data_IF_894241797755
#
_entry.id   IF_894241797755
#
_cell.length_a   1.000
_cell.length_b   1.000
_cell.length_c   1.000
_cell.angle_alpha   90.00
_cell.angle_beta   90.00
_cell.angle_gamma   90.00
#
_symmetry.space_group_name_H-M   'P 1'
#
loop_
_entity.id
_entity.type
_entity.pdbx_description
1 polymer ?
#
# COMPACT_ATOMS: atom_id res chain seq x y z
N UNK A 1 -8.62 -24.26 -1.53
CA UNK A 1 -8.31 -24.13 0.36
C UNK A 1 -6.79 -25.02 0.91
N UNK A 2 -6.57 -24.46 1.76
CA UNK A 2 -5.28 -24.83 2.20
C UNK A 2 -5.62 -26.39 3.23
N UNK A 3 -4.24 -26.84 3.65
CA UNK A 3 -4.54 -28.26 4.58
C UNK A 3 -4.83 -28.14 5.70
N UNK A 4 -4.47 -27.08 6.24
CA UNK A 4 -5.09 -26.64 7.64
C UNK A 4 -6.48 -26.37 7.92
N UNK A 5 -7.25 -25.94 6.60
CA UNK A 5 -8.47 -25.22 6.64
C UNK A 5 -9.77 -26.73 6.95
N UNK A 6 -8.67 -27.56 5.70
CA UNK A 6 -9.19 -28.94 5.56
C UNK A 6 -9.40 -29.67 7.22
N UNK A 7 -8.03 -29.74 7.60
CA UNK A 7 -8.14 -30.35 9.06
C UNK A 7 -9.21 -29.72 10.02
N UNK A 8 -8.71 -28.40 9.95
CA UNK A 8 -9.94 -28.03 10.85
C UNK A 8 -11.56 -27.92 10.58
N UNK A 9 -12.19 -28.14 9.09
CA UNK A 9 -13.22 -28.50 9.24
C UNK A 9 -13.60 -30.21 9.83
N UNK A 10 -12.84 -31.07 9.44
CA UNK A 10 -12.68 -32.20 9.53
C UNK A 10 -12.98 -32.46 11.28
N UNK A 11 -11.63 -31.86 11.96
CA UNK A 11 -12.07 -31.21 13.64
C UNK A 11 -13.76 -31.05 14.02
N UNK A 12 -14.21 -30.25 12.87
CA UNK A 12 -15.28 -29.47 13.78
C UNK A 12 -16.41 -30.04 13.36
N UNK A 13 -16.58 -31.21 12.35
CA UNK A 13 -16.99 -32.53 12.50
C UNK A 13 -17.04 -33.88 13.12
N UNK A 14 -16.28 -33.80 13.56
CA UNK A 14 -15.71 -34.69 15.17
C UNK A 14 -16.97 -34.31 16.42
N UNK A 15 -17.06 -33.27 15.87
CA UNK A 15 -18.00 -32.76 17.06
C UNK A 15 -19.11 -32.03 17.23
N UNK A 16 -19.42 -31.48 15.71
CA UNK A 16 -20.82 -31.24 15.55
C UNK A 16 -21.24 -31.62 13.95
N UNK A 17 -22.54 -32.06 13.89
CA UNK A 17 -23.06 -32.45 12.31
C UNK A 17 -23.16 -31.46 11.55
N UNK A 18 -24.00 -30.08 11.93
CA UNK A 18 -23.83 -28.79 11.34
C UNK A 18 -22.91 -28.17 11.42
N UNK A 19 -22.24 -27.74 10.45
CA UNK A 19 -20.97 -26.47 10.31
C UNK A 19 -21.39 -25.46 9.44
N UNK A 20 -21.06 -24.57 9.88
CA UNK A 20 -22.20 -22.69 9.49
C UNK A 20 -20.50 -22.09 8.88
N UNK A 21 -20.19 -21.94 7.71
CA UNK A 21 -19.11 -21.12 7.16
C UNK A 21 -20.12 -19.70 5.97
N UNK A 22 -20.09 -18.84 6.90
CA UNK A 22 -20.42 -17.48 6.37
C UNK A 22 -18.76 -16.64 5.53
N UNK A 23 -19.26 -16.08 4.51
CA UNK A 23 -17.85 -16.05 3.82
C UNK A 23 -18.56 -14.35 3.43
N UNK A 24 -17.86 -13.37 4.50
CA UNK A 24 -18.27 -11.89 4.64
C UNK A 24 -17.85 -11.18 3.61
N UNK A 25 -16.94 -11.61 2.63
CA UNK A 25 -16.75 -10.88 1.17
C UNK A 25 -17.41 -11.43 -0.20
N UNK A 26 -17.89 -12.60 0.28
CA UNK A 26 -17.97 -13.64 -1.17
C UNK A 26 -17.05 -14.07 -1.55
N UNK A 27 -15.84 -13.89 -1.27
CA UNK A 27 -14.43 -14.28 -2.20
C UNK A 27 -14.58 -15.90 -1.86
N UNK A 28 -14.55 -16.80 -1.46
CA UNK A 28 -14.60 -18.02 -1.06
C UNK A 28 -15.33 -19.00 -1.58
N UNK A 29 -16.00 -19.04 -2.18
CA UNK A 29 -17.10 -19.58 -3.70
C UNK A 29 -16.18 -20.98 -4.38
N UNK A 30 -15.07 -20.31 -4.55
CA UNK A 30 -14.63 -21.48 -5.53
C UNK A 30 -13.67 -22.46 -5.07
N UNK A 31 -13.66 -22.18 -3.36
CA UNK A 31 -12.96 -22.72 -2.15
C UNK A 31 -13.99 -23.97 -1.97
N UNK A 32 -14.83 -23.25 -1.75
CA UNK A 32 -16.40 -23.85 -1.37
C UNK A 32 -16.81 -24.91 -2.31
N UNK A 33 -16.74 -24.29 -3.53
CA UNK A 33 -17.12 -25.53 -4.54
C UNK A 33 -15.78 -26.92 -5.08
N UNK A 34 -14.93 -26.77 -4.93
CA UNK A 34 -13.78 -27.32 -5.11
C UNK A 34 -13.54 -28.00 -3.53
N UNK A 35 -14.71 -28.09 -2.29
CA UNK A 35 -14.38 -28.65 -1.67
C UNK A 35 -14.69 -30.09 -1.64
N UNK A 36 -14.57 -31.11 -1.23
CA UNK A 36 -14.18 -32.36 -1.09
C UNK A 36 -14.75 -33.16 0.15
N UNK A 37 -15.49 -33.59 0.99
CA UNK A 37 -15.69 -33.86 2.34
C UNK A 37 -16.04 -35.36 2.53
N UNK A 38 -15.61 -36.07 2.79
CA UNK A 38 -16.14 -37.68 2.75
C UNK A 38 -17.73 -37.09 3.78
N UNK A 39 -18.84 -37.93 3.05
CA UNK A 39 -19.95 -38.22 4.41
C UNK A 39 -20.75 -36.63 4.94
N UNK A 40 -20.67 -35.38 3.95
CA UNK A 40 -20.88 -34.45 4.07
C UNK A 40 -21.12 -33.90 3.40
N UNK A 41 -22.70 -33.47 3.30
CA UNK A 41 -23.12 -32.67 2.46
C UNK A 41 -23.06 -30.95 2.42
N UNK A 42 -22.55 -30.83 1.51
CA UNK A 42 -22.48 -29.00 0.99
C UNK A 42 -24.07 -28.58 0.63
N UNK A 43 -24.67 -27.50 1.83
CA UNK A 43 -25.58 -26.81 1.16
C UNK A 43 -25.46 -25.49 1.05
N UNK A 44 -26.04 -24.76 0.72
CA UNK A 44 -25.89 -23.03 0.23
C UNK A 44 -27.22 -22.42 1.19
N UNK A 45 -26.90 -21.14 1.42
CA UNK A 45 -27.77 -20.37 2.06
C UNK A 45 -28.45 -19.82 1.19
N UNK A 46 -29.52 -19.49 0.80
CA UNK A 46 -29.39 -18.35 -0.54
C UNK A 46 -31.18 -18.47 -0.61
N UNK A 47 -31.44 -17.43 0.34
CA UNK A 47 -33.15 -17.08 1.26
C UNK A 47 -33.67 -18.72 1.02
N UNK A 48 -33.75 -19.67 1.43
CA UNK A 48 -33.68 -20.66 1.55
C UNK A 48 -33.85 -21.97 3.04
N UNK A 49 -33.56 -20.41 3.95
CA UNK A 49 -32.96 -20.93 5.79
C UNK A 49 -34.46 -22.04 5.95
N UNK A 50 -35.62 -21.77 5.68
CA UNK A 50 -36.87 -22.26 5.99
C UNK A 50 -36.68 -24.03 5.75
N UNK A 51 -36.66 -23.92 4.36
CA UNK A 51 -36.27 -25.00 3.76
C UNK A 51 -35.18 -26.25 3.93
N UNK A 52 -33.99 -25.60 4.45
CA UNK A 52 -32.67 -25.86 4.86
C UNK A 52 -32.69 -26.49 6.55
N UNK A 53 -33.65 -25.81 7.09
CA UNK A 53 -33.90 -25.91 8.96
C UNK A 53 -34.94 -27.26 8.80
N UNK A 54 -35.76 -27.29 7.70
CA UNK A 54 -36.95 -28.77 7.62
C UNK A 54 -35.96 -29.80 7.17
N UNK A 55 -35.05 -29.19 6.30
CA UNK A 55 -34.49 -30.53 5.32
C UNK A 55 -32.91 -31.35 6.35
N UNK A 56 -32.45 -30.21 7.37
CA UNK A 56 -31.41 -30.92 8.20
C UNK A 56 -31.88 -31.03 9.55
N UNK A 57 -33.33 -30.97 9.82
CA UNK A 57 -33.98 -31.24 11.37
C UNK A 57 -34.25 -32.55 11.09
N UNK A 58 -35.38 -32.60 10.11
CA UNK A 58 -36.41 -33.58 9.80
C UNK A 58 -36.08 -34.90 8.92
N UNK A 59 -35.33 -34.19 7.75
CA UNK A 59 -35.27 -35.31 6.50
C UNK A 59 -34.48 -35.63 6.95
N UNK A 60 -33.13 -35.17 7.02
CA UNK A 60 -31.62 -36.37 7.60
C UNK A 60 -31.34 -35.40 8.58
N UNK A 61 -32.16 -36.31 9.79
CA UNK A 61 -31.43 -35.66 11.28
C UNK A 61 -30.14 -36.01 11.32
N UNK A 62 -29.55 -37.15 11.18
CA UNK A 62 -28.16 -37.76 11.37
C UNK A 62 -26.67 -38.08 10.08
N UNK A 63 -27.20 -36.71 9.82
CA UNK A 63 -26.50 -36.78 8.37
C UNK A 63 -25.53 -35.20 8.71
N UNK A 64 -24.03 -35.25 7.98
CA UNK A 64 -23.46 -33.98 7.91
C UNK A 64 -24.03 -33.26 7.17
N UNK A 65 -23.79 -32.04 7.64
CA UNK A 65 -23.68 -30.52 6.72
C UNK A 65 -22.62 -29.33 6.53
N UNK A 66 -22.19 -29.24 5.92
CA UNK A 66 -21.25 -28.06 5.23
C UNK A 66 -22.56 -26.64 4.90
N UNK A 67 -23.06 -25.70 6.13
CA UNK A 67 -23.79 -24.88 5.16
C UNK A 67 -22.97 -23.75 5.01
N UNK A 68 -23.17 -23.28 4.10
CA UNK A 68 -22.59 -21.87 3.54
C UNK A 68 -23.30 -20.82 2.66
N UNK A 69 -22.82 -19.54 3.13
CA UNK A 69 -22.95 -18.42 2.91
C UNK A 69 -22.04 -17.50 2.73
N UNK A 70 -22.53 -17.20 0.90
CA UNK A 70 -21.30 -16.20 0.81
C UNK A 70 -21.64 -14.86 0.80
N UNK A 71 -22.50 -14.56 2.20
CA UNK A 71 -22.70 -13.06 2.78
C UNK A 71 -21.55 -13.25 4.30
N UNK A 72 -21.70 -12.55 4.82
CA UNK A 72 -21.66 -11.60 6.45
C UNK A 72 -22.90 -13.03 7.00
N UNK A 73 -22.78 -13.57 8.45
CA UNK A 73 -23.43 -13.52 9.46
C UNK A 73 -24.94 -12.41 9.34
N UNK A 74 -25.80 -12.93 8.93
CA UNK A 74 -27.23 -12.17 9.40
C UNK A 74 -26.81 -11.71 11.03
N UNK A 75 -27.64 -10.21 11.51
CA UNK A 75 -28.19 -10.26 13.05
C UNK A 75 -28.79 -11.16 13.41
N UNK A 76 -28.85 -11.11 14.42
CA UNK A 76 -29.18 -12.49 15.16
C UNK A 76 -30.80 -11.96 15.00
N UNK A 77 -31.41 -11.33 15.11
CA UNK A 77 -33.13 -10.95 14.58
C UNK A 77 -33.59 -11.40 13.44
N UNK A 78 -32.07 -11.17 12.54
CA UNK A 78 -32.66 -11.51 11.29
C UNK A 78 -32.51 -13.11 10.67
N UNK A 79 -31.67 -13.62 11.36
CA UNK A 79 -31.12 -15.18 11.41
C UNK A 79 -31.71 -16.34 11.66
N UNK A 80 -32.73 -16.87 10.53
CA UNK A 80 -33.83 -17.43 10.57
C UNK A 80 -33.15 -19.14 11.14
N UNK A 81 -32.03 -19.25 10.85
CA UNK A 81 -30.87 -20.43 11.45
C UNK A 81 -30.06 -20.39 12.89
N UNK A 82 -30.47 -19.54 13.61
CA UNK A 82 -29.66 -18.78 14.66
C UNK A 82 -29.72 -20.22 15.39
N UNK A 83 -30.90 -20.72 15.91
CA UNK A 83 -30.74 -21.82 16.79
C UNK A 83 -29.70 -22.94 16.58
N UNK A 84 -29.98 -22.91 15.24
CA UNK A 84 -29.13 -24.35 14.50
C UNK A 84 -27.63 -23.92 14.40
N UNK A 85 -27.02 -22.41 14.77
CA UNK A 85 -25.81 -22.12 14.29
C UNK A 85 -25.13 -21.99 15.96
N UNK A 86 -25.98 -21.70 16.79
CA UNK A 86 -25.82 -21.74 18.08
C UNK A 86 -25.53 -22.87 18.91
N UNK A 87 -25.67 -24.36 18.19
CA UNK A 87 -25.96 -25.39 18.56
C UNK A 87 -24.88 -26.43 17.05
N UNK A 88 -24.42 -25.36 16.48
CA UNK A 88 -23.57 -26.07 15.71
C UNK A 88 -22.03 -25.67 15.65
N UNK A 89 -20.88 -26.16 14.44
CA UNK A 89 -19.92 -25.64 14.64
C UNK A 89 -19.78 -24.62 13.85
N UNK A 90 -19.04 -23.47 13.64
CA UNK A 90 -18.96 -22.64 12.69
C UNK A 90 -17.13 -22.54 12.67
N UNK A 91 -17.07 -22.91 10.93
CA UNK A 91 -15.88 -22.98 10.07
C UNK A 91 -15.62 -21.38 9.90
N UNK A 92 -14.97 -20.36 10.76
CA UNK A 92 -14.60 -19.15 10.27
C UNK A 92 -13.11 -19.65 9.35
N UNK A 93 -12.81 -18.99 8.52
CA UNK A 93 -11.65 -18.99 7.86
C UNK A 93 -11.37 -17.93 7.83
N UNK A 94 -10.17 -17.57 8.29
CA UNK A 94 -9.36 -16.24 8.81
C UNK A 94 -8.92 -16.15 7.39
N UNK A 95 -9.47 -15.53 7.00
CA UNK A 95 -8.77 -14.52 5.77
C UNK A 95 -7.39 -14.56 5.53
N UNK A 96 -6.98 -14.02 7.18
CA UNK A 96 -5.70 -13.18 7.56
C UNK A 96 -4.55 -14.76 7.51
N UNK A 97 -5.05 -15.85 7.66
CA UNK A 97 -4.31 -17.05 7.89
C UNK A 97 -4.25 -17.67 6.49
N UNK A 98 -5.28 -17.68 5.57
CA UNK A 98 -5.23 -17.99 4.13
C UNK A 98 -4.33 -17.00 3.21
N UNK A 99 -4.10 -15.59 3.83
CA UNK A 99 -3.36 -14.59 3.23
C UNK A 99 -1.57 -15.07 3.70
N UNK A 100 -2.09 -15.46 4.88
CA UNK A 100 -0.24 -15.72 5.77
C UNK A 100 0.25 -17.00 5.15
N UNK A 101 -0.21 -17.86 4.60
CA UNK A 101 -0.07 -18.92 3.80
C UNK A 101 0.31 -18.76 2.72
N UNK A 102 -0.30 -17.96 1.90
CA UNK A 102 -0.30 -17.56 0.27
C UNK A 102 0.50 -17.04 0.24
N UNK A 103 1.60 -15.82 1.55
CA UNK A 103 2.19 -15.33 1.00
C UNK A 103 3.63 -15.92 1.62
N UNK A 104 3.17 -17.04 2.25
CA UNK A 104 4.91 -17.55 2.82
C UNK A 104 5.23 -16.88 4.43
N UNK A 105 4.56 -16.29 4.69
CA UNK A 105 4.75 -15.22 6.16
C UNK A 105 3.90 -16.19 7.54
N UNK A 106 4.24 -15.57 8.86
CA UNK A 106 4.43 -16.30 10.26
C UNK A 106 2.81 -15.42 10.69
N UNK A 107 2.68 -16.12 11.53
CA UNK A 107 1.20 -15.64 12.02
C UNK A 107 1.75 -13.70 13.17
N UNK A 108 3.34 -13.83 13.63
CA UNK A 108 3.47 -12.28 13.83
C UNK A 108 2.76 -11.06 12.69
N UNK A 109 2.53 -11.47 11.49
CA UNK A 109 2.16 -10.52 10.45
C UNK A 109 0.39 -10.39 10.08
N UNK A 110 -0.27 -11.35 11.30
CA UNK A 110 -1.09 -10.97 11.29
C UNK A 110 -2.02 -9.52 11.01
N UNK A 111 -1.54 -8.95 12.17
CA UNK A 111 -1.81 -7.34 12.67
C UNK A 111 -1.57 -6.23 11.20
N UNK A 112 -0.63 -6.86 10.73
CA UNK A 112 -0.50 -5.76 9.17
C UNK A 112 -1.58 -6.45 8.03
N UNK A 113 -1.60 -7.47 7.97
CA UNK A 113 -2.78 -7.83 7.11
C UNK A 113 -4.26 -7.06 7.47
N UNK A 114 -4.28 -7.55 8.09
CA UNK A 114 -5.31 -6.88 9.34
C UNK A 114 -5.68 -4.99 9.14
N UNK A 115 -4.41 -4.27 9.68
CA UNK A 115 -4.53 -2.99 8.93
C UNK A 115 -4.44 -2.62 8.31
N UNK A 116 -4.07 -3.68 7.36
CA UNK A 116 -4.53 -3.21 5.57
C UNK A 116 -5.09 -3.72 4.52
N UNK A 117 -6.26 -4.88 5.34
CA UNK A 117 -7.22 -5.39 4.56
C UNK A 117 -7.85 -4.83 3.20
N UNK A 118 -8.29 -4.03 2.85
CA UNK A 118 -8.62 -3.17 1.49
C UNK A 118 -7.44 -4.02 0.54
N UNK A 119 -6.24 -3.87 0.81
CA UNK A 119 -5.07 -4.09 0.14
C UNK A 119 -5.49 -5.52 -0.69
N UNK A 120 -5.43 -6.86 0.22
CA UNK A 120 -5.89 -8.18 -0.10
C UNK A 120 -6.99 -8.08 -0.46
N UNK A 121 -8.25 -7.43 -0.91
CA UNK A 121 -8.73 -7.65 -1.93
C UNK A 121 -8.72 -7.64 -2.95
N UNK A 122 -7.57 -7.26 -3.90
CA UNK A 122 -7.03 -7.54 -4.77
C UNK A 122 -6.13 -8.78 -5.26
N UNK A 123 -6.66 -9.95 -5.89
CA UNK A 123 -6.00 -10.66 -6.30
C UNK A 123 -4.11 -10.33 -6.89
N UNK A 124 -4.41 -9.24 -7.76
CA UNK A 124 -3.43 -8.29 -8.39
C UNK A 124 -2.11 -8.05 -7.78
N UNK A 125 -2.56 -7.23 -6.84
CA UNK A 125 -1.64 -6.86 -5.86
C UNK A 125 -1.38 -7.60 -4.72
N UNK A 126 -1.53 -8.97 -4.18
CA UNK A 126 -1.45 -9.93 -3.69
C UNK A 126 -0.59 -10.54 -4.65
N UNK A 127 -0.51 -10.87 -5.85
CA UNK A 127 0.56 -11.71 -6.74
C UNK A 127 1.86 -10.86 -6.80
N UNK A 128 1.70 -9.34 -6.80
CA UNK A 128 3.13 -8.37 -7.00
C UNK A 128 3.59 -8.44 -5.77
N UNK A 129 3.00 -8.16 -4.07
CA UNK A 129 3.77 -8.88 -3.14
C UNK A 129 3.65 -9.71 -3.00
N UNK A 130 4.10 -11.19 -3.50
CA UNK A 130 4.38 -12.09 -3.09
C UNK A 130 5.88 -12.52 -4.22
N UNK A 131 5.74 -11.36 -5.13
CA UNK A 131 7.59 -11.37 -5.85
C UNK A 131 8.46 -10.46 -4.86
N UNK A 132 7.66 -9.49 -4.29
CA UNK A 132 8.69 -8.59 -3.14
C UNK A 132 8.83 -9.05 -1.83
N UNK A 133 7.98 -9.69 -1.08
CA UNK A 133 8.04 -10.21 0.36
C UNK A 133 8.96 -11.15 0.55
N UNK A 134 9.76 -11.15 1.75
CA UNK A 134 10.48 -11.96 2.09
C UNK A 134 10.16 -12.58 3.42
N UNK A 135 11.01 -14.29 4.07
CA UNK A 135 10.58 -14.29 5.47
C UNK A 135 11.54 -13.35 6.82
N UNK A 136 12.45 -13.02 6.00
CA UNK A 136 13.03 -11.74 6.78
C UNK A 136 12.45 -10.57 7.38
N UNK A 137 11.48 -9.97 6.28
CA UNK A 137 10.86 -8.90 6.62
C UNK A 137 10.40 -8.37 7.86
N UNK A 138 10.55 -7.54 8.22
CA UNK A 138 10.05 -6.74 9.45
C UNK A 138 8.43 -6.63 9.07
N UNK A 139 7.75 -5.95 10.05
CA UNK A 139 6.16 -5.77 9.92
C UNK A 139 6.64 -4.15 8.70
N UNK A 140 7.25 -3.44 9.34
CA UNK A 140 7.46 -1.88 8.33
C UNK A 140 8.16 -2.69 7.40
N UNK A 141 8.74 -3.55 6.85
CA UNK A 141 9.67 -3.70 5.57
C UNK A 141 8.21 -3.97 4.90
N UNK A 142 7.21 -5.02 5.15
CA UNK A 142 6.04 -5.76 4.41
C UNK A 142 5.16 -4.21 4.29
N UNK A 143 4.94 -3.83 5.06
CA UNK A 143 4.44 -1.95 4.75
C UNK A 143 5.02 -1.24 3.64
N UNK A 144 6.11 -1.04 4.00
CA UNK A 144 7.11 -0.48 3.08
C UNK A 144 6.52 -0.99 1.30
N UNK A 145 6.22 -2.66 1.32
CA UNK A 145 6.22 -3.25 -0.17
C UNK A 145 4.79 -2.69 -0.35
N UNK A 146 4.23 -3.05 0.77
CA UNK A 146 2.19 -2.74 0.35
C UNK A 146 2.66 -1.67 -0.11
N UNK A 147 2.84 -0.66 0.27
CA UNK A 147 2.80 0.75 -0.04
C UNK A 147 3.66 1.06 -1.50
N UNK A 148 4.68 -0.10 -2.19
CA UNK A 148 5.34 -0.29 -3.06
C UNK A 148 4.66 -0.58 -4.40
N UNK A 149 3.83 -1.89 -3.90
CA UNK A 149 2.64 -2.30 -4.81
C UNK A 149 1.81 -1.23 -4.94
N UNK A 150 1.12 -0.41 -3.94
CA UNK A 150 -0.08 0.43 -4.36
C UNK A 150 0.77 1.61 -5.43
N UNK A 151 1.66 2.24 -5.35
CA UNK A 151 2.85 2.89 -5.93
C UNK A 151 3.03 2.68 -7.74
N UNK A 152 2.67 0.96 -7.92
CA UNK A 152 3.16 0.00 -9.35
C UNK A 152 4.59 -0.03 -9.36
N UNK A 153 5.73 -0.06 -8.32
CA UNK A 153 6.56 0.21 -7.79
C UNK A 153 7.32 -1.58 -7.87
N UNK A 154 7.74 -2.08 -8.65
CA UNK A 154 8.05 -3.63 -8.81
C UNK A 154 9.59 -3.64 -7.74
N UNK A 155 9.91 -2.84 -7.77
CA UNK A 155 11.90 -2.59 -6.67
C UNK A 155 10.99 -2.53 -5.47
N UNK A 156 10.38 -2.41 -4.66
CA UNK A 156 9.99 -2.48 -3.39
C UNK A 156 10.75 -1.23 -2.25
N UNK A 157 11.33 -0.33 -3.55
CA UNK A 157 11.63 0.78 -2.44
C UNK A 157 10.94 1.96 -2.44
N UNK A 158 10.92 2.79 -0.91
CA UNK A 158 10.73 4.27 -0.92
C UNK A 158 10.63 5.47 -1.56
N UNK A 159 11.79 5.34 -2.34
CA UNK A 159 11.89 6.71 -2.97
C UNK A 159 11.73 6.45 -4.80
N UNK A 160 11.24 5.39 -4.78
CA UNK A 160 11.08 5.49 -6.40
C UNK A 160 9.25 4.72 -6.36
N UNK A 161 8.60 4.92 -5.32
CA UNK A 161 7.04 4.82 -5.01
C UNK A 161 7.13 6.35 -4.81
N UNK A 162 7.85 7.16 -4.49
CA UNK A 162 7.17 8.46 -4.23
C UNK A 162 7.63 9.34 -5.11
N UNK A 163 8.78 8.86 -6.21
CA UNK A 163 8.90 9.62 -7.53
C UNK A 163 7.80 8.98 -8.22
N UNK A 164 6.92 7.75 -8.17
CA UNK A 164 5.55 7.71 -8.93
C UNK A 164 4.64 8.42 -8.48
N UNK A 165 4.44 8.51 -7.29
CA UNK A 165 3.45 9.66 -6.62
C UNK A 165 3.43 11.25 -6.77
N UNK A 166 4.65 11.79 -7.01
CA UNK A 166 4.96 13.48 -7.47
C UNK A 166 4.97 13.32 -8.69
N UNK A 167 4.85 12.17 -9.55
CA UNK A 167 4.79 12.33 -10.91
C UNK A 167 3.32 12.50 -11.37
N UNK A 168 2.53 11.36 -10.59
CA UNK A 168 1.24 11.39 -11.18
C UNK A 168 0.78 12.93 -10.10
N UNK A 169 1.39 13.47 -9.34
CA UNK A 169 0.43 14.87 -8.79
C UNK A 169 0.83 15.80 -9.70
N UNK A 170 2.04 16.10 -10.40
CA UNK A 170 2.29 17.33 -10.90
C UNK A 170 1.36 17.28 -12.51
N UNK A 171 0.64 16.10 -12.63
CA UNK A 171 0.12 16.31 -13.89
C UNK A 171 -1.66 16.24 -13.72
N UNK A 172 -1.62 16.34 -12.00
CA UNK A 172 -3.21 16.62 -11.30
C UNK A 172 -3.87 15.01 -11.16
N UNK A 173 -3.28 13.59 -11.23
CA UNK A 173 -3.65 12.56 -10.82
C UNK A 173 -3.22 12.34 -9.16
N UNK A 174 -4.60 12.01 -8.48
CA UNK A 174 -4.15 11.02 -7.18
C UNK A 174 -4.72 9.82 -7.35
N UNK A 175 -4.99 8.86 -8.00
CA UNK A 175 -5.11 7.42 -7.56
C UNK A 175 -4.23 6.57 -7.64
N UNK A 176 -2.66 6.44 -7.62
CA UNK A 176 -1.69 6.11 -6.53
C UNK A 176 -2.27 6.59 -4.93
N UNK A 177 -2.22 7.97 -4.73
CA UNK A 177 -2.25 8.53 -3.38
C UNK A 177 -3.76 7.78 -2.95
N UNK A 178 -4.51 7.64 -3.33
CA UNK A 178 -6.04 7.17 -3.11
C UNK A 178 -6.56 5.74 -2.81
N UNK A 179 -5.52 5.36 -3.17
CA UNK A 179 -5.01 3.84 -3.74
C UNK A 179 -4.36 3.36 -2.09
N UNK A 180 -3.35 4.31 -1.62
CA UNK A 180 -2.08 4.30 -0.41
C UNK A 180 -3.15 4.43 0.75
N UNK A 181 -4.23 5.89 0.66
CA UNK A 181 -5.48 6.04 1.74
C UNK A 181 -6.19 4.76 1.85
N UNK A 182 -6.61 4.36 0.50
CA UNK A 182 -7.70 3.54 0.80
C UNK A 182 -7.23 2.15 1.52
N UNK A 183 -5.86 1.59 0.97
CA UNK A 183 -5.49 0.79 1.78
C UNK A 183 -4.58 1.00 3.02
N UNK A 184 -4.87 2.44 3.60
CA UNK A 184 -4.62 2.38 5.12
C UNK A 184 -2.83 2.76 5.42
N UNK A 185 -2.43 3.28 4.20
CA UNK A 185 -0.78 3.26 4.40
C UNK A 185 -0.36 4.64 4.16
N UNK A 186 -0.99 5.68 4.72
CA UNK A 186 -1.01 7.29 4.22
C UNK A 186 -0.05 7.77 5.68
N UNK A 187 -0.53 6.85 6.96
CA UNK A 187 0.23 7.26 7.99
C UNK A 187 2.20 6.96 7.90
N UNK A 188 2.13 5.18 7.61
CA UNK A 188 3.12 4.44 6.76
C UNK A 188 4.22 5.34 6.03
N UNK A 189 3.16 5.77 4.92
CA UNK A 189 4.44 6.63 4.07
C UNK A 189 4.69 8.07 4.89
N UNK A 190 3.76 8.55 5.34
CA UNK A 190 4.88 10.48 6.14
C UNK A 190 5.79 10.09 7.19
N UNK A 191 5.48 8.57 8.05
CA UNK A 191 6.87 8.26 8.85
C UNK A 191 7.81 7.81 8.20
N UNK A 192 7.20 7.47 7.13
CA UNK A 192 8.87 6.64 6.26
C UNK A 192 9.88 8.11 5.30
N UNK A 193 9.24 8.95 5.15
CA UNK A 193 9.30 10.31 4.66
C UNK A 193 10.37 11.14 5.76
N UNK A 194 9.56 10.92 6.77
CA UNK A 194 9.91 11.84 8.06
C UNK A 194 11.04 10.84 8.81
N UNK A 195 11.44 9.53 8.05
CA UNK A 195 12.64 9.17 9.00
C UNK A 195 13.46 8.95 8.31
N UNK A 196 13.50 9.20 6.83
CA UNK A 196 14.40 8.94 5.74
C UNK A 196 14.77 10.34 5.50
N UNK A 197 13.95 11.13 5.49
CA UNK A 197 14.27 12.94 5.01
C UNK A 197 13.99 13.76 6.04
N UNK A 198 13.62 13.31 6.88
CA UNK A 198 13.76 14.63 7.72
C UNK A 198 12.49 15.42 8.07
N UNK A 199 11.59 15.40 7.01
CA UNK A 199 10.52 16.19 6.64
C UNK A 199 9.51 16.04 7.94
N UNK A 200 8.69 17.09 8.31
CA UNK A 200 7.71 16.94 9.35
C UNK A 200 6.67 18.00 9.10
N UNK A 201 5.50 18.00 8.70
CA UNK A 201 4.59 19.05 8.77
C UNK A 201 3.30 18.39 9.23
N UNK A 202 2.31 19.40 10.00
CA UNK A 202 0.75 19.52 10.60
C UNK A 202 -0.14 19.09 9.59
N UNK A 203 -0.36 19.37 8.21
CA UNK A 203 -0.31 18.88 7.39
C UNK A 203 0.24 18.34 6.01
N UNK A 204 0.64 17.23 6.09
CA UNK A 204 1.86 17.10 4.99
C UNK A 204 1.40 16.92 3.55
N UNK A 205 1.70 17.53 2.59
CA UNK A 205 1.62 16.98 1.26
C UNK A 205 3.05 16.98 0.38
N UNK A 206 2.88 16.13 -0.45
CA UNK A 206 4.00 15.92 -1.58
C UNK A 206 4.58 17.59 -2.12
N UNK A 207 3.67 17.68 -2.93
CA UNK A 207 4.00 19.15 -3.04
C UNK A 207 4.65 20.29 -2.60
N UNK A 208 4.74 19.89 -0.68
CA UNK A 208 5.43 20.84 -0.07
C UNK A 208 6.86 20.35 0.33
N UNK A 209 6.55 18.81 0.51
CA UNK A 209 7.51 17.67 0.49
C UNK A 209 8.65 18.12 -0.50
N UNK A 210 8.22 18.45 -1.74
CA UNK A 210 9.02 18.85 -3.23
C UNK A 210 9.71 19.83 -2.69
N UNK A 211 8.68 20.88 -2.30
CA UNK A 211 9.39 22.43 -2.35
C UNK A 211 10.40 22.11 -1.21
N UNK A 212 10.25 21.86 -0.11
CA UNK A 212 10.90 21.82 0.94
C UNK A 212 12.25 21.00 0.62
N UNK A 213 12.44 19.74 0.25
CA UNK A 213 13.02 19.07 -0.88
C UNK A 213 14.14 19.80 -2.03
N UNK A 214 13.38 20.81 -2.56
CA UNK A 214 14.69 21.68 -3.95
C UNK A 214 14.70 22.89 -2.98
N UNK A 215 14.31 23.52 -2.52
CA UNK A 215 14.57 24.72 -1.53
C UNK A 215 15.95 24.11 -0.69
N UNK A 216 16.13 23.06 0.51
CA UNK A 216 17.08 22.62 1.46
C UNK A 216 18.29 22.03 0.25
N UNK A 217 18.32 21.58 -0.91
CA UNK A 217 19.13 21.23 -1.65
C UNK A 217 19.60 22.03 -2.63
N UNK A 218 19.20 23.26 -3.07
CA UNK A 218 19.38 24.41 -3.28
C UNK A 218 20.43 25.29 -2.36
N UNK A 219 20.12 25.68 -1.43
CA UNK A 219 20.49 26.06 -0.24
C UNK A 219 21.83 25.36 0.03
N UNK A 220 21.81 24.29 0.25
CA UNK A 220 22.68 23.22 0.36
C UNK A 220 23.98 23.43 -0.49
N UNK A 221 23.34 23.65 -1.87
CA UNK A 221 24.60 23.73 -2.59
C UNK A 221 25.27 24.91 -3.18
N UNK A 222 24.83 25.76 -2.69
CA UNK A 222 25.47 27.13 -2.49
C UNK A 222 26.04 27.89 -1.16
N UNK A 223 26.03 26.86 0.06
CA UNK A 223 26.65 26.66 0.92
C UNK A 223 25.77 27.88 2.31
N UNK A 224 24.12 28.22 2.03
CA UNK A 224 23.92 28.83 2.40
C UNK A 224 22.52 28.30 3.69
N UNK A 225 23.31 26.67 4.24
CA UNK A 225 22.68 25.50 4.51
C UNK A 225 22.72 26.24 6.05
N UNK A 226 21.21 26.25 6.74
CA UNK A 226 20.62 26.57 8.13
C UNK A 226 20.40 25.11 8.96
N UNK A 227 21.68 24.93 9.84
CA UNK A 227 21.32 24.30 10.64
C UNK A 227 20.46 23.69 11.46
N UNK A 228 19.23 24.99 11.94
CA UNK A 228 17.77 24.84 12.27
C UNK A 228 17.63 23.42 11.06
N UNK A 229 17.42 23.74 9.60
CA UNK A 229 16.59 23.12 8.92
C UNK A 229 16.88 21.20 9.67
N UNK A 230 15.63 20.84 9.64
CA UNK A 230 16.01 19.15 9.91
C UNK A 230 15.91 18.23 9.12
N UNK A 231 15.94 18.64 7.62
CA UNK A 231 16.19 17.80 6.34
C UNK A 231 17.19 16.92 6.24
N UNK A 232 17.55 15.95 5.57
CA UNK A 232 18.44 15.01 5.84
C UNK A 232 19.67 15.30 4.50
N UNK A 233 20.21 14.93 4.28
CA UNK A 233 21.29 14.94 3.11
C UNK A 233 20.37 13.58 2.21
N UNK A 234 19.48 12.71 2.47
CA UNK A 234 19.17 11.56 1.79
C UNK A 234 18.03 12.94 1.10
N UNK A 235 17.80 13.94 1.02
CA UNK A 235 17.12 14.87 0.37
C UNK A 235 17.54 15.18 -0.57
N UNK A 236 18.38 15.71 -0.81
CA UNK A 236 19.35 15.83 -2.14
C UNK A 236 19.72 14.78 -2.77
N UNK A 237 20.12 13.49 -1.90
CA UNK A 237 20.42 12.32 -2.88
C UNK A 237 18.97 11.15 -3.78
N UNK A 238 18.05 12.48 -2.64
CA UNK A 238 16.95 11.39 -3.13
C UNK A 238 16.25 12.21 -5.04
N UNK A 239 16.39 13.81 -4.61
CA UNK A 239 16.63 14.58 -6.11
C UNK A 239 17.81 14.40 -6.67
N UNK A 240 19.16 13.74 -6.58
CA UNK A 240 19.78 13.10 -7.73
C UNK A 240 18.96 12.11 -8.90
N UNK A 241 18.77 10.98 -7.83
CA UNK A 241 18.07 9.78 -8.08
C UNK A 241 16.51 9.76 -9.03
N UNK A 242 15.58 11.02 -8.51
CA UNK A 242 14.63 11.86 -9.69
C UNK A 242 15.28 12.18 -10.82
N UNK A 243 16.07 13.11 -10.95
CA UNK A 243 16.58 13.34 -11.93
C UNK A 243 17.37 12.49 -12.83
N UNK A 244 18.35 11.68 -12.13
CA UNK A 244 18.72 10.66 -13.24
C UNK A 244 17.96 9.47 -13.47
N UNK A 245 16.67 9.24 -13.41
CA UNK A 245 15.84 8.28 -13.35
C UNK A 245 15.28 8.25 -14.79
N UNK A 246 15.78 6.92 -15.59
CA UNK A 246 14.62 7.14 -16.88
C UNK A 246 13.61 7.24 -17.17
N UNK A 247 12.63 6.77 -15.79
CA UNK A 247 11.34 6.78 -16.02
C UNK A 247 10.49 8.18 -14.90
N UNK A 248 11.56 8.66 -14.85
CA UNK A 248 10.81 9.76 -14.06
C UNK A 248 11.69 11.04 -14.23
N UNK A 249 12.24 11.23 -14.86
CA UNK A 249 13.36 12.48 -15.59
C UNK A 249 12.20 13.36 -15.46
N UNK A 250 10.79 13.60 -16.31
CA UNK A 250 10.14 14.42 -16.96
C UNK A 250 9.16 14.81 -16.02
N UNK A 251 8.59 14.09 -14.99
CA UNK A 251 8.38 14.67 -13.82
C UNK A 251 9.56 15.72 -12.79
N UNK A 252 10.26 15.38 -12.77
CA UNK A 252 11.50 15.96 -12.21
C UNK A 252 11.76 17.65 -12.76
N UNK A 253 11.72 17.34 -14.17
CA UNK A 253 11.79 18.37 -15.04
C UNK A 253 10.65 19.52 -14.75
N UNK A 254 9.64 18.77 -14.75
CA UNK A 254 8.27 19.70 -14.24
C UNK A 254 8.39 20.44 -13.12
N UNK A 255 8.57 19.54 -12.20
CA UNK A 255 9.01 20.34 -10.75
C UNK A 255 9.66 21.31 -10.52
N UNK A 256 10.92 20.71 -11.07
CA UNK A 256 12.06 21.88 -11.18
C UNK A 256 11.60 23.20 -11.67
N UNK A 257 10.92 23.03 -13.21
CA UNK A 257 10.68 24.60 -13.35
C UNK A 257 9.51 25.28 -12.97
N UNK A 258 8.86 24.37 -12.27
CA UNK A 258 7.84 24.87 -11.16
C UNK A 258 8.18 25.35 -9.82
N UNK A 259 8.75 24.66 -9.67
CA UNK A 259 9.33 25.38 -8.29
C UNK A 259 10.43 25.82 -8.11
N UNK A 260 11.05 26.35 -9.21
CA UNK A 260 11.75 27.32 -9.91
C UNK A 260 11.14 28.97 -9.70
N UNK A 261 10.62 28.64 -10.38
CA UNK A 261 9.67 29.75 -10.26
C UNK A 261 9.03 30.65 -8.99
N UNK A 262 8.83 29.37 -8.61
CA UNK A 262 7.94 29.62 -7.38
C UNK A 262 8.97 30.08 -5.57
N UNK A 263 10.23 29.20 -5.60
CA UNK A 263 11.53 29.68 -4.82
C UNK A 263 11.99 31.33 -5.72
N UNK A 264 11.58 31.50 -6.42
CA UNK A 264 12.11 33.02 -7.25
C UNK A 264 13.40 32.81 -7.37
N UNK A 265 13.99 31.43 -8.21
CA UNK A 265 15.67 31.42 -8.44
C UNK A 265 15.99 32.17 -8.91
N UNK A 266 15.54 32.71 -10.12
CA UNK A 266 16.57 33.69 -10.98
C UNK A 266 16.70 35.03 -10.05
N UNK A 267 15.71 35.63 -9.66
CA UNK A 267 15.92 36.39 -8.47
C UNK A 267 16.82 36.42 -7.46
N UNK A 268 17.36 35.25 -7.04
CA UNK A 268 17.78 34.62 -6.02
C UNK A 268 19.54 34.79 -6.61
N UNK A 269 19.48 34.26 -7.53
CA UNK A 269 21.14 34.13 -8.40
C UNK A 269 21.28 35.38 -8.69
N UNK A 270 20.80 36.64 -8.83
CA UNK A 270 21.63 38.19 -9.11
C UNK A 270 22.57 38.43 -7.99
N UNK A 271 21.98 37.34 -6.76
CA UNK A 271 22.86 38.33 -5.32
C UNK A 271 23.94 37.15 -5.40
N UNK A 272 24.14 36.43 -6.18
CA UNK A 272 25.25 35.16 -6.06
C UNK A 272 26.11 35.83 -7.13
N UNK A 273 27.60 34.98 -6.82
CA UNK A 273 28.63 34.57 -8.48
C UNK A 273 28.24 33.63 -8.87
N UNK A 274 28.18 33.17 -10.01
CA UNK A 274 28.37 32.12 -11.04
C UNK A 274 29.06 30.82 -10.63
N UNK A 275 29.94 31.36 -9.98
CA UNK A 275 31.48 30.34 -10.11
C UNK A 275 30.41 29.44 -8.37
N UNK A 276 29.75 30.38 -7.51
CA UNK A 276 29.46 29.32 -6.43
C UNK A 276 27.96 28.78 -6.59
N UNK A 277 27.05 28.97 -7.92
CA UNK A 277 26.28 28.17 -8.35
C UNK A 277 26.56 26.75 -9.35
N UNK A 278 27.74 26.93 -10.28
CA UNK A 278 28.37 26.43 -11.17
C UNK A 278 27.92 24.98 -11.18
N UNK A 279 27.80 24.29 -10.19
CA UNK A 279 28.31 22.91 -10.23
C UNK A 279 26.53 22.55 -9.75
N UNK A 280 25.70 23.35 -9.10
CA UNK A 280 24.28 23.25 -9.26
C UNK A 280 23.52 22.54 -10.37
N UNK A 281 22.42 21.84 -10.74
CA UNK A 281 22.13 21.74 -11.84
C UNK A 281 20.70 21.14 -11.63
N UNK A 282 20.12 21.86 -10.57
CA UNK A 282 18.54 21.65 -9.76
C UNK A 282 17.39 22.58 -10.88
N UNK A 283 17.66 23.79 -11.65
CA UNK A 283 16.92 24.18 -12.09
C UNK A 283 17.64 25.17 -13.81
N UNK A 284 17.16 25.08 -14.79
CA UNK A 284 17.68 25.90 -16.39
C UNK A 284 17.89 26.82 -15.58
N UNK A 285 17.68 27.94 -14.72
CA UNK A 285 17.72 29.31 -14.24
C UNK A 285 19.04 29.30 -14.04
N UNK A 286 19.55 28.55 -13.22
CA UNK A 286 20.59 28.16 -13.28
C UNK A 286 21.85 27.70 -13.92
N UNK A 287 21.35 27.05 -15.14
CA UNK A 287 22.53 27.09 -16.09
C UNK A 287 22.15 28.24 -17.25
N UNK A 288 20.95 28.73 -17.57
CA UNK A 288 21.18 30.41 -18.26
C UNK A 288 21.89 31.58 -17.52
N UNK A 289 21.58 31.73 -15.88
CA UNK A 289 22.65 32.40 -15.44
C UNK A 289 24.24 32.18 -15.67
N UNK A 290 24.41 30.99 -15.24
CA UNK A 290 25.84 30.64 -15.73
C UNK A 290 26.29 30.75 -17.19
N UNK A 291 25.49 30.49 -18.17
CA UNK A 291 26.31 30.89 -19.66
C UNK A 291 26.44 32.61 -19.63
N UNK A 292 25.06 32.98 -19.37
CA UNK A 292 25.22 34.94 -19.35
C UNK A 292 26.51 35.53 -19.12
N UNK A 293 27.03 34.90 -17.56
CA UNK A 293 28.04 35.61 -16.71
C UNK A 293 28.89 34.63 -17.39
N UNK A 294 29.48 33.71 -17.67
CA UNK A 294 30.58 33.32 -18.55
C UNK A 294 30.81 34.14 -19.75
N UNK A 295 29.92 34.33 -20.71
CA UNK A 295 29.39 35.37 -21.93
C UNK A 295 29.97 36.25 -21.83
N UNK A 296 29.47 36.94 -20.71
CA UNK A 296 29.97 38.49 -20.67
C UNK A 296 31.54 38.82 -19.82
N UNK A 297 32.20 37.48 -19.09
CA UNK A 297 33.24 37.23 -18.85
C UNK A 297 34.44 37.35 -20.19
N UNK A 298 34.06 36.64 -21.01
CA UNK A 298 34.71 36.44 -22.19
C UNK A 298 34.95 38.18 -23.23
N UNK A 299 33.43 38.92 -23.16
CA UNK A 299 33.54 39.80 -23.91
C UNK A 299 33.84 41.14 -23.67
N UNK A 300 34.47 40.63 -21.90
CA UNK A 300 34.86 41.88 -21.14
C UNK A 300 36.78 41.48 -21.10
N UNK A 301 37.37 40.50 -22.41
CA UNK A 301 38.68 40.08 -21.70
C UNK A 301 39.29 41.21 -23.59
#
# INVERSE_FOLDING_TARGET
MDKQSLDTLQKLFMRHRLVFWYDDKGTLREEYEGLSLEGVTKLEIVNNEFALKYHVLREEPDRKFLLYQASPQPPDDENWLLDLLLSSGEFRTDRTAILLSELDMDISFQHVIKKHAAFFDSKARIQQLKKLSSKNDSSRDLQTKLLAVCCGNDGGRLDESLMALLAEGIVGGEDRLNLVARCNLTEHLWEEIKIRYGYVSGNPSLFDFAFEVFQFSFERSIGLFDEENKLSIQASLFLKQWKDSKTYSDSFVAYSKKLGDELNIPSRLQALDFKAVIDCDLFEAIDTYCIIALLEQVKGR
#
